data_IF_057558850855
#
_entry.id   IF_057558850855
#
_cell.length_a   1.000
_cell.length_b   1.000
_cell.length_c   1.000
_cell.angle_alpha   90.00
_cell.angle_beta   90.00
_cell.angle_gamma   90.00
#
_symmetry.space_group_name_H-M   'P 1'
#
loop_
_entity.id
_entity.type
_entity.pdbx_description
1 polymer ?
#
# COMPACT_ATOMS: atom_id res chain seq x y z
N UNK A 1 -19.90 -23.93 -3.87
CA UNK A 1 -19.88 -23.35 -2.47
C UNK A 1 -19.27 -22.21 -2.25
N UNK A 2 -19.86 -21.17 -2.37
CA UNK A 2 -20.19 -19.73 -2.34
C UNK A 2 -18.25 -19.38 -1.47
N UNK A 3 -17.49 -18.85 -1.93
CA UNK A 3 -16.58 -18.24 -1.55
C UNK A 3 -16.91 -16.99 -0.51
N UNK A 4 -16.12 -17.70 0.60
CA UNK A 4 -16.06 -16.34 1.68
C UNK A 4 -16.32 -15.17 1.14
N UNK A 5 -16.42 -14.15 0.89
CA UNK A 5 -16.13 -12.52 0.71
C UNK A 5 -16.12 -11.92 2.08
N UNK A 6 -14.50 -12.29 2.54
CA UNK A 6 -14.47 -10.72 3.37
C UNK A 6 -14.86 -10.02 3.19
N UNK A 7 -15.66 -9.65 3.80
CA UNK A 7 -16.45 -8.04 3.59
C UNK A 7 -15.20 -7.10 3.50
N UNK A 8 -14.92 -6.11 2.83
CA UNK A 8 -13.84 -4.92 3.64
C UNK A 8 -14.92 -3.95 4.29
N UNK A 9 -15.07 -4.62 5.29
CA UNK A 9 -15.49 -3.69 6.20
C UNK A 9 -15.57 -1.98 6.74
N UNK A 10 -14.47 -2.14 6.16
CA UNK A 10 -13.39 -0.77 6.60
C UNK A 10 -13.44 0.59 5.25
N UNK A 11 -14.12 -0.30 4.38
CA UNK A 11 -14.27 0.83 3.05
C UNK A 11 -15.51 1.54 3.48
N UNK A 12 -16.41 1.13 4.62
CA UNK A 12 -17.87 1.25 4.78
C UNK A 12 -17.99 2.77 5.96
N UNK A 13 -16.60 2.87 6.81
CA UNK A 13 -16.54 3.31 7.72
C UNK A 13 -16.57 5.22 7.81
N UNK A 14 -16.47 5.06 6.21
CA UNK A 14 -16.13 6.52 5.43
C UNK A 14 -16.78 7.49 4.93
N UNK A 15 -18.14 6.86 4.84
CA UNK A 15 -19.29 7.45 3.88
C UNK A 15 -19.95 8.70 4.86
N UNK A 16 -19.57 9.59 6.00
CA UNK A 16 -20.29 10.71 6.31
C UNK A 16 -19.81 11.89 6.27
N UNK A 17 -18.69 12.02 5.68
CA UNK A 17 -18.15 13.06 5.38
C UNK A 17 -19.04 14.34 4.03
N UNK A 18 -20.11 15.01 4.14
CA UNK A 18 -20.60 15.69 3.33
C UNK A 18 -19.54 16.26 2.08
N UNK A 19 -19.55 15.61 0.81
CA UNK A 19 -18.92 16.40 -0.65
C UNK A 19 -18.05 15.65 -0.72
N UNK A 20 -17.78 13.82 -0.32
CA UNK A 20 -16.64 13.18 -0.19
C UNK A 20 -17.85 11.75 -0.79
N UNK A 21 -17.62 11.22 -2.39
CA UNK A 21 -17.77 10.07 -3.22
C UNK A 21 -16.89 8.86 -3.08
N UNK A 22 -17.14 7.77 -2.53
CA UNK A 22 -17.00 6.75 -2.29
C UNK A 22 -17.19 5.53 -3.09
N UNK A 23 -16.38 4.97 -4.21
CA UNK A 23 -16.71 4.24 -5.39
C UNK A 23 -15.43 3.13 -5.48
N UNK A 24 -16.18 1.91 -6.50
CA UNK A 24 -15.42 1.11 -6.33
C UNK A 24 -15.10 0.77 -7.98
N UNK A 25 -13.62 0.39 -8.60
CA UNK A 25 -13.60 0.22 -9.72
C UNK A 25 -12.76 -1.14 -10.03
N UNK A 26 -12.77 -1.94 -10.84
CA UNK A 26 -12.37 -3.39 -10.99
C UNK A 26 -12.34 -3.34 -12.93
N UNK A 27 -10.81 -3.87 -12.77
CA UNK A 27 -10.39 -4.40 -14.02
C UNK A 27 -9.43 -6.01 -13.41
N UNK A 28 -9.93 -6.78 -14.37
CA UNK A 28 -8.88 -7.75 -13.95
C UNK A 28 -8.86 -8.24 -12.29
N UNK A 29 -7.65 -8.36 -12.51
CA UNK A 29 -7.15 -9.02 -10.91
C UNK A 29 -7.21 -7.02 -9.67
N UNK A 30 -7.17 -6.40 -10.72
CA UNK A 30 -7.29 -4.68 -10.18
C UNK A 30 -8.34 -4.25 -9.31
N UNK A 31 -8.48 -4.30 -8.29
CA UNK A 31 -9.74 -3.82 -7.72
C UNK A 31 -9.73 -2.18 -6.55
N UNK A 32 -9.64 -1.20 -6.67
CA UNK A 32 -9.78 0.00 -6.57
C UNK A 32 -10.81 0.45 -5.64
N UNK A 33 -10.56 0.74 -4.53
CA UNK A 33 -11.60 1.93 -3.54
C UNK A 33 -11.13 3.49 -4.04
N UNK A 34 -11.98 4.05 -4.63
CA UNK A 34 -11.62 4.99 -4.44
C UNK A 34 -12.56 6.48 -3.36
N UNK A 35 -11.92 7.34 -3.07
CA UNK A 35 -12.46 8.44 -2.23
C UNK A 35 -12.79 9.60 -2.81
N UNK A 36 -12.57 10.31 -3.37
CA UNK A 36 -12.89 11.70 -4.35
C UNK A 36 -14.33 12.79 -4.09
N UNK A 37 -14.23 14.05 -4.52
CA UNK A 37 -14.87 15.03 -4.22
C UNK A 37 -16.32 14.92 -5.34
N UNK A 38 -15.99 13.90 -6.46
CA UNK A 38 -17.03 13.77 -7.07
C UNK A 38 -16.59 11.96 -7.95
N UNK A 39 -18.00 11.42 -8.17
CA UNK A 39 -17.76 10.28 -8.81
C UNK A 39 -16.89 10.29 -10.21
N UNK A 40 -15.70 9.45 -10.39
CA UNK A 40 -14.27 9.37 -11.14
C UNK A 40 -13.97 8.35 -11.76
N UNK A 41 -15.36 7.22 -11.59
CA UNK A 41 -15.56 6.07 -12.51
C UNK A 41 -14.37 5.59 -13.56
N UNK A 42 -15.06 6.79 -14.07
CA UNK A 42 -14.45 6.54 -15.67
C UNK A 42 -13.30 6.72 -15.74
N UNK A 43 -12.82 8.04 -15.48
CA UNK A 43 -10.96 8.72 -15.24
C UNK A 43 -10.08 7.52 -14.46
N UNK A 44 -11.02 6.58 -13.02
CA UNK A 44 -10.43 5.53 -12.42
C UNK A 44 -10.21 4.61 -13.40
N UNK A 45 -11.05 4.26 -13.90
CA UNK A 45 -10.81 2.80 -14.98
C UNK A 45 -10.14 3.31 -16.18
N UNK A 46 -10.10 4.28 -16.82
CA UNK A 46 -9.05 4.44 -18.13
C UNK A 46 -7.41 4.59 -17.15
N UNK A 47 -7.38 4.84 -15.67
CA UNK A 47 -6.20 5.13 -15.49
C UNK A 47 -5.49 3.60 -14.93
N UNK A 48 -6.36 2.73 -14.67
CA UNK A 48 -6.22 1.76 -14.38
C UNK A 48 -5.23 0.92 -15.80
N UNK A 49 -6.40 0.86 -16.57
CA UNK A 49 -5.80 0.35 -18.00
C UNK A 49 -4.43 1.22 -18.58
N UNK A 50 -4.64 2.29 -18.32
CA UNK A 50 -3.15 2.94 -18.58
C UNK A 50 -1.60 2.08 -17.76
N UNK A 51 -2.08 1.95 -16.65
CA UNK A 51 -0.95 1.49 -15.48
C UNK A 51 -1.06 -0.38 -15.92
N UNK A 52 -1.89 -0.79 -16.27
CA UNK A 52 -2.24 -2.00 -16.82
C UNK A 52 -1.19 -2.45 -18.16
N UNK A 53 -1.32 -1.22 -19.33
CA UNK A 53 -0.67 -1.94 -20.54
C UNK A 53 0.35 -1.24 -20.31
N UNK A 54 1.26 -0.53 -19.16
CA UNK A 54 2.71 -0.15 -19.24
C UNK A 54 3.01 -1.47 -18.41
N UNK A 55 2.38 -2.50 -17.56
CA UNK A 55 2.71 -3.59 -17.25
C UNK A 55 2.65 -4.65 -17.71
N UNK A 56 1.76 -4.89 -18.51
CA UNK A 56 1.15 -6.32 -19.39
C UNK A 56 2.65 -6.35 -20.51
N UNK A 57 2.78 -5.13 -20.94
CA UNK A 57 3.59 -4.68 -22.02
C UNK A 57 5.33 -4.62 -21.60
N UNK A 58 5.50 -4.42 -20.22
CA UNK A 58 6.96 -4.75 -19.93
C UNK A 58 6.93 -6.15 -19.35
N UNK A 59 6.32 -6.73 -18.54
CA UNK A 59 6.54 -8.14 -18.46
C UNK A 59 6.44 -9.10 -19.88
N UNK A 60 5.78 -8.39 -21.29
CA UNK A 60 6.03 -9.49 -22.47
C UNK A 60 7.18 -9.50 -22.85
N UNK A 61 7.56 -8.04 -22.87
CA UNK A 61 9.26 -8.27 -23.17
C UNK A 61 10.07 -8.53 -22.52
N UNK A 62 9.89 -8.52 -20.84
CA UNK A 62 10.60 -8.76 -19.90
C UNK A 62 10.35 -10.23 -18.46
N UNK A 63 10.24 -10.91 -19.39
CA UNK A 63 9.15 -12.11 -18.31
C UNK A 63 10.19 -12.41 -16.87
N UNK A 64 11.36 -11.91 -16.57
CA UNK A 64 12.11 -12.01 -15.21
C UNK A 64 11.36 -10.63 -14.10
N UNK A 65 10.68 -9.46 -14.94
CA UNK A 65 10.37 -8.96 -13.83
C UNK A 65 9.02 -9.65 -13.17
N UNK A 66 8.18 -10.17 -13.46
CA UNK A 66 6.98 -10.46 -12.94
C UNK A 66 7.63 -11.68 -11.86
N UNK A 67 8.47 -12.66 -11.64
CA UNK A 67 9.18 -13.46 -11.36
C UNK A 67 10.13 -13.13 -10.05
N UNK A 68 10.78 -11.96 -10.20
CA UNK A 68 12.06 -12.22 -9.28
C UNK A 68 11.35 -11.21 -8.09
N UNK A 69 12.13 -12.31 -7.11
CA UNK A 69 11.99 -11.75 -5.80
C UNK A 69 13.57 -11.04 -5.05
N UNK A 70 14.24 -10.40 -5.89
CA UNK A 70 14.94 -9.45 -5.79
C UNK A 70 15.47 -8.77 -6.43
N UNK A 71 16.41 -7.14 -6.53
CA UNK A 71 16.13 -6.15 -7.15
C UNK A 71 16.53 -6.88 -9.02
N UNK A 72 15.80 -5.82 -9.54
CA UNK A 72 16.24 -6.13 -10.97
C UNK A 72 17.19 -4.39 -11.53
N UNK A 73 18.15 -4.48 -12.36
CA UNK A 73 18.90 -3.45 -12.70
C UNK A 73 17.86 -2.12 -13.07
N UNK A 74 18.24 -1.11 -13.04
CA UNK A 74 17.47 -0.11 -13.49
C UNK A 74 17.10 -0.15 -15.71
N UNK A 75 16.18 0.05 -15.47
CA UNK A 75 15.58 0.12 -17.33
C UNK A 75 15.10 1.62 -17.66
N UNK A 76 16.16 2.41 -18.11
CA UNK A 76 16.04 3.68 -18.76
C UNK A 76 14.95 4.08 -19.62
N UNK A 77 14.64 3.27 -20.40
CA UNK A 77 13.69 3.19 -21.47
C UNK A 77 12.19 2.25 -21.04
N UNK A 78 12.19 1.76 -19.63
CA UNK A 78 11.05 1.16 -19.25
C UNK A 78 9.60 2.12 -19.01
N UNK A 79 8.89 2.02 -19.16
CA UNK A 79 7.67 2.69 -18.99
C UNK A 79 7.85 3.12 -17.52
N UNK A 80 7.03 4.56 -17.44
CA UNK A 80 7.39 5.04 -15.99
C UNK A 80 6.90 4.53 -14.82
N UNK A 81 5.87 3.91 -14.94
CA UNK A 81 5.06 2.95 -13.74
C UNK A 81 6.32 1.81 -13.20
N UNK A 82 6.82 1.23 -14.24
CA UNK A 82 7.90 -0.01 -14.11
C UNK A 82 9.45 0.48 -13.34
N UNK A 83 9.08 1.78 -13.95
CA UNK A 83 10.81 2.57 -13.40
C UNK A 83 10.71 3.24 -11.83
N UNK A 84 9.43 3.44 -11.73
CA UNK A 84 9.16 3.68 -10.37
C UNK A 84 9.00 1.97 -9.42
N UNK A 85 8.67 1.31 -9.95
CA UNK A 85 8.64 -0.04 -8.91
C UNK A 85 10.06 -0.61 -9.18
N UNK A 86 10.79 -0.12 -9.84
CA UNK A 86 12.29 -0.72 -10.23
C UNK A 86 13.49 -0.21 -9.15
N UNK A 87 12.58 1.37 -8.66
CA UNK A 87 13.20 2.09 -7.98
C UNK A 87 13.37 1.31 -6.80
N UNK A 88 11.74 1.23 -6.37
CA UNK A 88 11.39 1.29 -4.86
C UNK A 88 11.79 -0.66 -4.62
N UNK A 89 11.66 -1.47 -5.51
CA UNK A 89 12.24 -2.65 -5.33
C UNK A 89 13.90 -2.81 -4.82
N UNK A 90 14.48 -2.09 -5.72
CA UNK A 90 16.43 -1.76 -5.61
C UNK A 90 16.20 -1.13 -3.79
N UNK A 91 15.30 -0.13 -3.51
CA UNK A 91 15.57 0.50 -2.40
C UNK A 91 15.29 -0.28 -1.40
N UNK A 92 14.55 -1.16 -1.54
CA UNK A 92 14.14 -2.16 -0.14
C UNK A 92 14.49 -3.41 -0.67
N UNK A 93 15.25 -3.84 -1.60
CA UNK A 93 15.95 -5.21 -1.52
C UNK A 93 15.05 -6.31 -2.21
N UNK A 94 13.79 -5.95 -2.83
CA UNK A 94 12.83 -6.75 -3.16
C UNK A 94 12.57 -7.14 -4.46
N UNK A 95 11.68 -7.73 -5.15
CA UNK A 95 11.53 -8.01 -6.76
C UNK A 95 10.83 -7.01 -6.69
N UNK A 96 10.31 -6.01 -7.83
CA UNK A 96 9.70 -5.61 -8.72
C UNK A 96 7.78 -5.70 -8.01
N UNK A 97 7.40 -6.83 -8.29
CA UNK A 97 5.99 -6.76 -8.10
C UNK A 97 5.66 -6.83 -6.50
N UNK A 98 6.39 -6.68 -5.59
CA UNK A 98 6.03 -6.19 -4.28
C UNK A 98 6.04 -4.81 -4.03
N UNK A 99 6.20 -3.87 -5.02
CA UNK A 99 5.60 -2.56 -5.20
C UNK A 99 4.37 -2.07 -5.99
N UNK A 100 3.51 -3.28 -6.60
CA UNK A 100 2.57 -3.21 -7.74
C UNK A 100 1.48 -2.33 -7.00
N UNK A 101 1.20 -2.62 -6.25
CA UNK A 101 -0.26 -2.22 -5.53
C UNK A 101 -0.46 -0.86 -5.18
N UNK A 102 1.27 -0.22 -4.35
CA UNK A 102 0.87 0.86 -3.98
C UNK A 102 1.57 2.10 -4.88
N UNK A 103 2.43 1.56 -6.15
CA UNK A 103 2.60 2.11 -7.38
C UNK A 103 1.32 2.54 -7.89
N UNK A 104 0.66 1.94 -8.29
CA UNK A 104 -0.83 1.43 -8.96
C UNK A 104 -1.96 2.71 -8.33
N UNK A 105 -2.49 2.46 -7.05
CA UNK A 105 -2.79 3.36 -6.09
C UNK A 105 -2.41 4.74 -6.38
N UNK A 106 -0.80 5.08 -6.16
CA UNK A 106 -0.20 6.36 -6.39
C UNK A 106 -0.58 6.61 -7.72
N UNK A 107 -0.30 5.99 -8.76
CA UNK A 107 -0.36 6.35 -10.05
C UNK A 107 -2.01 7.00 -10.64
N UNK A 108 -2.64 5.64 -9.88
CA UNK A 108 -4.15 6.51 -10.20
C UNK A 108 -4.73 7.77 -9.51
N UNK A 109 -3.97 7.58 -8.42
CA UNK A 109 -4.60 9.41 -7.96
C UNK A 109 -3.87 10.32 -7.97
N UNK A 110 -2.50 10.34 -8.93
CA UNK A 110 -1.81 11.30 -9.24
C UNK A 110 -2.63 11.80 -10.72
N UNK A 111 -3.18 10.45 -11.56
CA UNK A 111 -3.86 10.75 -12.72
C UNK A 111 -5.05 11.42 -12.44
N UNK A 112 -5.93 11.38 -11.16
CA UNK A 112 -7.17 12.00 -11.17
C UNK A 112 -7.30 12.98 -9.98
N UNK A 113 -5.85 13.49 -10.11
CA UNK A 113 -5.44 15.04 -9.51
C UNK A 113 -6.36 16.04 -10.11
N UNK A 114 -6.03 16.45 -11.55
CA UNK A 114 -6.79 17.12 -12.41
C UNK A 114 -8.58 17.33 -12.15
N UNK A 115 -9.06 16.32 -11.54
CA UNK A 115 -10.15 16.42 -11.41
C UNK A 115 -11.27 16.02 -9.89
N UNK A 116 -10.26 16.08 -9.01
CA UNK A 116 -10.63 15.73 -7.82
C UNK A 116 -9.39 16.64 -7.00
N UNK A 117 -8.94 17.72 -6.11
CA UNK A 117 -8.13 17.82 -5.53
C UNK A 117 -7.50 17.44 -4.62
N UNK A 118 -8.58 16.52 -4.14
CA UNK A 118 -8.34 15.79 -2.59
C UNK A 118 -8.90 14.31 -3.09
N UNK A 119 -7.86 13.19 -2.95
CA UNK A 119 -8.32 11.60 -3.34
C UNK A 119 -7.73 11.12 -2.72
N UNK A 120 -8.14 9.56 -2.31
CA UNK A 120 -7.69 8.74 -1.65
C UNK A 120 -7.92 7.64 -2.41
N UNK A 121 -7.07 6.58 -2.86
CA UNK A 121 -7.08 5.54 -3.47
C UNK A 121 -6.57 4.34 -2.79
N UNK A 122 -7.13 3.24 -2.76
CA UNK A 122 -7.08 1.89 -1.82
C UNK A 122 -6.47 0.94 -2.61
N UNK A 123 -5.96 -0.47 -2.92
CA UNK A 123 -5.23 -0.88 -3.62
C UNK A 123 -5.41 -2.17 -2.87
N UNK A 124 -6.38 -2.92 -2.14
CA UNK A 124 -5.94 -3.69 -0.93
C UNK A 124 -5.52 -2.92 0.40
N UNK A 125 -4.18 -4.01 0.83
CA UNK A 125 -3.41 -3.22 2.02
C UNK A 125 -2.93 -1.98 1.45
N UNK A 126 -3.07 -1.50 0.47
CA UNK A 126 -2.12 -0.39 0.31
C UNK A 126 -2.64 0.73 -0.60
N UNK A 127 -2.44 1.86 0.14
CA UNK A 127 -3.33 3.26 -0.26
C UNK A 127 -2.38 4.28 -0.47
N UNK A 128 -2.97 5.28 -1.33
CA UNK A 128 -2.07 6.10 -1.59
C UNK A 128 -3.21 7.33 -1.30
N UNK A 129 -2.89 8.69 -0.10
CA UNK A 129 -3.77 9.67 0.14
C UNK A 129 -3.34 11.20 -0.22
N UNK A 130 -3.81 12.11 -1.08
CA UNK A 130 -3.75 13.07 -1.41
C UNK A 130 -4.55 13.60 -1.17
N UNK A 131 -4.74 14.21 0.28
CA UNK A 131 -5.46 15.40 0.77
C UNK A 131 -5.20 16.45 1.97
N UNK A 132 -5.86 17.36 2.44
CA UNK A 132 -5.87 18.54 3.74
C UNK A 132 -6.21 18.39 5.14
N UNK A 133 -6.40 17.28 5.46
CA UNK A 133 -6.96 17.10 6.19
C UNK A 133 -6.70 16.05 7.20
N UNK A 134 -6.62 16.18 8.40
CA UNK A 134 -6.44 15.47 9.39
C UNK A 134 -6.70 13.70 9.25
N UNK A 135 -6.64 12.80 9.18
CA UNK A 135 -7.16 11.40 9.01
C UNK A 135 -6.21 10.45 9.87
N UNK A 136 -6.91 9.89 10.28
CA UNK A 136 -6.33 8.24 11.10
C UNK A 136 -6.76 6.97 10.20
N UNK A 137 -5.59 6.86 10.24
CA UNK A 137 -5.87 5.21 9.06
C UNK A 137 -5.80 3.93 9.59
N UNK A 138 -7.14 3.43 10.12
CA UNK A 138 -7.14 2.01 10.71
C UNK A 138 -6.02 0.80 10.23
N UNK A 139 -5.24 -0.25 11.78
CA UNK A 139 -4.72 -0.76 11.40
C UNK A 139 -5.70 -2.47 11.17
N UNK A 140 -5.30 -3.34 10.74
CA UNK A 140 -5.95 -4.67 10.30
C UNK A 140 -5.24 -5.72 10.53
N UNK A 141 -4.71 -6.02 11.34
CA UNK A 141 -4.13 -7.50 11.58
C UNK A 141 -4.31 -8.52 11.73
N UNK A 142 -5.64 -8.99 10.89
CA UNK A 142 -5.98 -10.47 11.21
C UNK A 142 -7.21 -10.35 12.22
N UNK A 143 -8.17 -11.55 12.16
CA UNK A 143 -9.19 -11.58 12.76
C UNK A 143 -8.39 -12.15 14.36
N UNK A 144 -7.56 -12.57 14.40
CA UNK A 144 -7.26 -13.11 16.00
C UNK A 144 -6.17 -11.79 16.61
N UNK A 145 -5.46 -10.66 16.16
CA UNK A 145 -5.17 -9.95 16.87
C UNK A 145 -5.73 -8.94 17.43
N UNK A 146 -5.37 -8.67 18.87
CA UNK A 146 -5.76 -7.90 19.84
C UNK A 146 -5.95 -6.07 19.41
N UNK A 147 -4.96 -5.77 18.51
CA UNK A 147 -5.37 -4.56 17.75
C UNK A 147 -5.37 -4.36 16.37
N UNK A 148 -6.04 -5.27 15.81
CA UNK A 148 -7.17 -5.51 14.73
C UNK A 148 -8.35 -4.38 14.63
N UNK A 149 -8.76 -3.79 14.09
CA UNK A 149 -9.53 -2.54 14.24
C UNK A 149 -9.78 -1.66 15.56
N UNK A 150 -8.44 -1.76 16.64
CA UNK A 150 -8.72 -1.14 17.54
C UNK A 150 -7.57 -0.26 17.54
N UNK A 151 -6.72 -0.01 16.89
CA UNK A 151 -5.53 0.91 16.55
C UNK A 151 -5.46 1.84 15.19
N UNK A 152 -5.32 2.85 15.14
CA UNK A 152 -4.95 3.36 13.65
C UNK A 152 -3.55 4.14 13.78
N UNK A 153 -3.28 4.51 12.59
CA UNK A 153 -2.07 5.45 12.53
C UNK A 153 -2.48 7.06 11.59
N UNK A 154 -2.18 8.37 13.04
CA UNK A 154 -2.96 9.19 12.60
C UNK A 154 -1.55 10.76 11.92
N UNK A 155 -2.50 10.76 10.95
CA UNK A 155 -1.34 12.27 10.34
C UNK A 155 -2.31 13.40 10.19
N UNK A 156 -1.51 14.16 10.29
CA UNK A 156 -1.92 15.68 9.93
C UNK A 156 -2.47 16.15 8.64
N UNK A 157 -3.00 16.73 8.29
CA UNK A 157 -3.36 17.26 7.00
C UNK A 157 -2.36 18.06 5.70
N UNK A 158 -1.12 18.36 6.49
CA UNK A 158 -0.11 18.95 6.21
C UNK A 158 0.93 17.89 5.74
N UNK A 159 0.66 16.53 6.08
CA UNK A 159 1.56 15.85 6.24
C UNK A 159 1.33 15.19 4.41
N UNK A 160 0.07 15.04 3.84
CA UNK A 160 -0.17 14.18 2.62
C UNK A 160 0.46 15.30 1.36
N UNK A 161 0.40 14.61 0.32
CA UNK A 161 0.39 13.05 0.56
C UNK A 161 1.11 12.15 0.76
N UNK A 162 0.85 11.10 0.96
CA UNK A 162 1.34 10.12 1.47
C UNK A 162 0.71 8.55 0.83
N UNK A 163 2.05 7.49 0.63
CA UNK A 163 1.94 6.33 0.64
C UNK A 163 1.43 5.68 2.19
N UNK A 164 0.85 4.62 2.13
CA UNK A 164 0.58 3.90 3.36
C UNK A 164 0.03 2.80 2.81
N UNK A 165 1.12 1.56 3.46
CA UNK A 165 0.91 0.19 2.49
C UNK A 165 1.85 -0.88 3.35
N UNK A 166 0.74 -2.06 3.42
CA UNK A 166 0.69 -2.90 3.97
C UNK A 166 0.92 -4.16 4.12
N UNK A 167 2.26 -4.53 4.14
CA UNK A 167 2.03 -6.33 4.16
C UNK A 167 1.48 -7.27 5.07
N UNK A 168 0.82 -8.57 4.81
CA UNK A 168 0.85 -9.28 5.81
C UNK A 168 0.68 -10.96 5.61
N UNK A 169 1.42 -11.50 6.61
CA UNK A 169 1.56 -13.23 6.44
C UNK A 169 0.47 -13.67 6.73
N UNK A 170 -0.38 -13.31 7.24
CA UNK A 170 -1.93 -13.71 7.92
C UNK A 170 -3.18 -12.96 7.05
N UNK A 171 -3.43 -12.10 6.14
CA UNK A 171 -4.47 -11.69 5.56
C UNK A 171 -3.52 -11.29 4.32
N UNK A 172 -4.76 -11.92 3.14
CA UNK A 172 -4.89 -11.50 1.94
C UNK A 172 -3.93 -12.36 1.29
N UNK A 173 -3.91 -12.35 -0.48
CA UNK A 173 -3.33 -13.26 -1.37
C UNK A 173 -1.90 -13.07 -1.60
N UNK A 174 -1.57 -11.92 -1.31
CA UNK A 174 0.16 -11.68 -1.69
C UNK A 174 0.99 -12.57 -0.88
N UNK A 175 1.89 -12.84 -1.47
CA UNK A 175 3.19 -13.83 -1.15
C UNK A 175 4.06 -12.69 -0.31
N UNK A 176 4.05 -13.08 1.03
CA UNK A 176 4.68 -12.87 2.56
C UNK A 176 5.32 -14.66 2.42
N UNK A 177 6.87 -14.05 2.70
CA UNK A 177 7.47 -15.03 3.24
C UNK A 177 7.65 -14.79 5.12
N UNK A 178 7.08 -14.11 5.45
CA UNK A 178 7.00 -13.67 7.17
C UNK A 178 5.61 -14.17 7.86
N UNK A 179 5.52 -14.03 8.88
CA UNK A 179 4.44 -14.48 9.91
C UNK A 179 3.33 -13.18 10.18
N UNK A 180 4.19 -11.95 9.91
CA UNK A 180 3.81 -10.86 10.71
C UNK A 180 2.28 -10.97 10.36
N UNK A 181 1.58 -10.39 11.30
CA UNK A 181 0.21 -10.13 11.04
C UNK A 181 -0.01 -8.77 10.46
N UNK A 182 0.17 -7.85 10.83
CA UNK A 182 0.58 -6.43 9.69
C UNK A 182 1.59 -5.90 9.66
N UNK A 183 2.39 -5.06 8.76
CA UNK A 183 3.66 -4.46 8.75
C UNK A 183 3.17 -3.18 7.79
N UNK A 184 2.48 -2.47 8.40
CA UNK A 184 2.17 -0.92 7.65
C UNK A 184 3.23 0.00 7.32
N UNK A 185 3.85 0.61 6.59
CA UNK A 185 4.64 1.25 6.14
C UNK A 185 4.33 2.76 5.92
N UNK A 186 4.64 3.92 6.11
CA UNK A 186 4.06 4.89 5.46
C UNK A 186 5.80 5.91 4.34
N UNK A 187 5.27 6.23 3.36
CA UNK A 187 6.64 7.21 2.85
C UNK A 187 5.31 7.96 2.01
N UNK A 188 6.53 9.26 1.03
CA UNK A 188 5.72 9.52 0.63
C UNK A 188 5.51 9.33 -1.18
N UNK A 189 6.16 8.38 -1.35
CA UNK A 189 5.84 7.10 -2.36
C UNK A 189 5.92 6.19 -1.75
N UNK A 190 4.23 5.48 -2.77
CA UNK A 190 3.31 4.19 -2.48
C UNK A 190 4.13 3.01 -3.21
N UNK A 191 5.14 3.12 -4.29
CA UNK A 191 5.67 1.83 -4.52
C UNK A 191 6.79 1.48 -3.33
N UNK A 192 7.50 2.58 -2.81
CA UNK A 192 8.75 2.54 -2.07
C UNK A 192 7.98 1.67 -0.56
N UNK A 193 7.06 2.36 -0.23
CA UNK A 193 6.49 2.08 1.19
C UNK A 193 5.74 0.27 0.83
N UNK A 194 5.09 -0.04 0.12
CA UNK A 194 4.40 -0.91 -0.67
C UNK A 194 5.93 -1.89 -0.67
N UNK A 195 6.82 -1.55 -1.18
CA UNK A 195 8.16 -2.73 -1.64
C UNK A 195 8.99 -2.93 0.22
N UNK A 196 8.75 -1.47 0.91
CA UNK A 196 9.75 -1.53 2.24
C UNK A 196 8.51 -2.81 3.07
N UNK A 197 7.36 -2.41 3.09
CA UNK A 197 6.27 -2.91 3.74
C UNK A 197 6.81 -4.58 3.68
N UNK A 198 6.65 -4.94 2.25
CA UNK A 198 6.77 -6.72 2.23
C UNK A 198 8.27 -7.23 2.44
N UNK A 199 9.69 -6.01 2.18
CA UNK A 199 10.74 -6.26 2.88
C UNK A 199 11.12 -7.06 4.26
N UNK A 200 10.70 -5.84 5.14
CA UNK A 200 10.43 -5.61 6.71
C UNK A 200 9.33 -7.16 7.11
N UNK A 201 8.32 -7.32 6.50
CA UNK A 201 7.77 -8.43 6.50
C UNK A 201 7.94 -9.33 6.41
N UNK A 202 8.80 -9.79 5.62
CA UNK A 202 9.14 -10.80 5.25
C UNK A 202 10.35 -11.50 6.37
N UNK A 203 11.12 -10.49 7.21
CA UNK A 203 12.09 -10.85 8.30
C UNK A 203 10.98 -11.19 9.29
N UNK A 204 9.89 -10.48 9.79
CA UNK A 204 9.39 -10.87 11.22
C UNK A 204 8.55 -12.46 10.82
N UNK A 205 8.99 -13.71 11.81
CA UNK A 205 8.27 -14.86 12.29
C UNK A 205 7.66 -14.38 13.12
N UNK A 206 8.66 -14.01 14.23
CA UNK A 206 8.14 -14.05 15.43
C UNK A 206 8.73 -12.74 16.27
N UNK A 207 7.20 -12.87 17.42
CA UNK A 207 7.98 -11.30 18.20
C UNK A 207 9.22 -10.93 18.36
N UNK A 208 10.17 -11.91 18.62
CA UNK A 208 12.01 -11.58 18.65
C UNK A 208 12.30 -10.76 17.12
N UNK A 209 11.50 -10.68 16.62
CA UNK A 209 12.44 -10.20 15.44
C UNK A 209 11.87 -8.86 14.85
N UNK A 210 11.04 -8.49 15.89
CA UNK A 210 10.39 -6.83 15.59
C UNK A 210 11.72 -5.70 15.80
N UNK A 211 12.78 -6.08 16.51
CA UNK A 211 13.59 -5.09 16.65
C UNK A 211 14.49 -5.13 15.09
N UNK A 212 15.07 -6.33 14.77
CA UNK A 212 16.12 -6.82 13.58
C UNK A 212 15.29 -6.23 12.35
N UNK A 213 13.82 -5.88 12.41
CA UNK A 213 12.62 -5.34 10.84
C UNK A 213 12.85 -4.22 11.39
N UNK A 214 12.75 -3.65 12.42
CA UNK A 214 12.75 -1.97 12.55
C UNK A 214 14.65 -1.54 11.87
N UNK A 215 15.72 -2.17 12.55
CA UNK A 215 16.99 -1.58 12.18
C UNK A 215 16.70 -1.91 10.16
N UNK A 216 16.36 -3.28 9.87
CA UNK A 216 15.96 -3.30 8.85
C UNK A 216 15.40 -1.89 7.90
N UNK A 217 13.90 -1.68 8.31
CA UNK A 217 13.48 -0.23 7.93
C UNK A 217 14.39 0.70 7.97
N UNK A 218 15.33 1.32 9.12
CA UNK A 218 16.08 2.43 9.09
C UNK A 218 16.74 2.62 7.95
N UNK A 219 17.60 1.55 7.44
CA UNK A 219 18.29 1.88 6.06
C UNK A 219 17.55 1.81 5.12
N UNK A 220 16.37 1.88 4.77
CA UNK A 220 15.34 2.35 3.69
C UNK A 220 15.19 3.59 3.54
N UNK A 221 16.23 4.44 2.36
CA UNK A 221 15.51 5.91 2.54
C UNK A 221 14.66 6.22 2.56
N UNK A 222 14.31 7.41 2.83
CA UNK A 222 12.57 7.92 2.96
C UNK A 222 11.53 7.32 2.98
N UNK A 223 11.33 6.35 3.91
CA UNK A 223 10.54 5.80 5.04
C UNK A 223 10.00 7.21 6.04
N UNK A 224 9.01 7.23 6.28
CA UNK A 224 8.27 8.31 7.08
C UNK A 224 7.96 7.45 8.59
N UNK A 225 8.04 6.01 8.44
CA UNK A 225 7.91 4.89 9.52
C UNK A 225 7.21 3.90 9.46
N UNK A 226 7.41 3.25 10.06
CA UNK A 226 7.36 1.34 10.45
C UNK A 226 6.19 1.57 11.61
N UNK A 227 4.70 0.91 11.18
CA UNK A 227 4.43 -0.33 12.58
C UNK A 227 4.26 -1.24 12.12
N UNK A 228 4.76 -2.26 13.12
CA UNK A 228 5.14 -3.60 13.12
C UNK A 228 3.81 -4.23 13.81
N UNK A 229 3.01 -5.50 13.50
CA UNK A 229 2.14 -5.70 14.63
C UNK A 229 2.40 -7.85 14.10
N UNK A 230 2.53 -8.42 15.47
CA UNK A 230 2.31 -10.22 15.03
C UNK A 230 1.94 -10.42 17.07
N UNK A 231 1.15 -10.81 16.87
CA UNK A 231 0.12 -11.78 17.89
C UNK A 231 -0.36 -10.06 18.92
N UNK A 232 0.51 -10.26 20.07
CA UNK A 232 0.27 -9.27 21.24
C UNK A 232 1.26 -8.30 20.92
N UNK A 233 2.48 -8.01 20.25
CA UNK A 233 3.36 -7.00 20.10
C UNK A 233 3.01 -6.56 19.10
N UNK A 234 4.12 -5.24 19.49
CA UNK A 234 3.80 -4.05 18.66
C UNK A 234 5.05 -3.31 18.22
N UNK A 235 5.63 -2.85 17.46
CA UNK A 235 7.18 -2.22 17.59
C UNK A 235 6.89 -1.07 16.03
N UNK A 236 7.27 0.29 16.42
CA UNK A 236 6.94 0.86 15.62
C UNK A 236 8.29 1.63 15.67
N UNK A 237 8.73 2.63 14.28
CA UNK A 237 9.40 3.61 14.21
C UNK A 237 8.82 4.94 13.13
N UNK A 238 10.31 6.22 13.46
CA UNK A 238 9.65 7.15 12.67
C UNK A 238 8.62 7.97 13.41
N UNK A 239 7.87 8.76 12.24
CA UNK A 239 7.21 9.86 12.49
C UNK A 239 5.86 9.03 12.16
N UNK A 240 5.29 8.10 13.44
CA UNK A 240 3.91 7.44 13.22
C UNK A 240 3.33 7.74 14.32
N UNK A 241 2.36 8.57 14.91
CA UNK A 241 0.92 8.62 15.96
C UNK A 241 -0.08 7.42 16.01
N UNK A 242 0.48 6.59 16.62
CA UNK A 242 -0.48 5.78 17.59
C UNK A 242 -1.94 6.21 18.03
N UNK A 243 -2.94 5.62 17.56
CA UNK A 243 -4.39 6.26 17.95
C UNK A 243 -5.31 4.80 18.13
N UNK A 244 -6.31 4.99 19.15
CA UNK A 244 -7.23 3.88 19.48
C UNK A 244 -8.38 4.07 18.77
N UNK A 245 -8.77 3.56 18.50
CA UNK A 245 -9.96 3.71 17.31
C UNK A 245 -11.40 3.11 18.74
#
# INVERSE_FOLDING_TARGET
>A
MPYNETRRFYRLQHQDRKGWVGFQVRYRETDLWVRAQRNLERETFTAILNCRRQLERYIAEHPPFLKSLTPLPEDPLAPPLVKVMLFAARSAGVGPMASVAGAVAQEVALSLKPFSPSVIVENGGDCYLDIREETTIGIYAGPHSPFSGNIGLRFEGSRFPLGICTSSGTVGPSLSFGRADAVTVAAKDAALADAAATAVGNLVKTPSHIEEALERARTIPSLEGVLIVIKDKLGIWGNLEVARL
#
